data_IF_180691083079
#
_entry.id   IF_180691083079
#
_cell.length_a   1.000
_cell.length_b   1.000
_cell.length_c   1.000
_cell.angle_alpha   90.00
_cell.angle_beta   90.00
_cell.angle_gamma   90.00
#
_symmetry.space_group_name_H-M   'P 1'
#
loop_
_entity.id
_entity.type
_entity.pdbx_description
1 polymer ?
#
# COMPACT_ATOMS: atom_id res chain seq x y z
N UNK A 1 -11.00 12.95 28.68
CA UNK A 1 -12.30 12.46 27.71
C UNK A 1 -12.09 13.79 26.83
N UNK A 2 -11.53 13.98 25.67
CA UNK A 2 -11.02 14.99 24.78
C UNK A 2 -12.38 14.58 23.00
N UNK A 3 -13.34 15.57 23.26
CA UNK A 3 -14.50 14.96 22.53
C UNK A 3 -13.28 15.21 20.80
N UNK A 4 -13.69 14.28 20.36
CA UNK A 4 -13.39 14.11 18.88
C UNK A 4 -14.05 15.10 18.62
N UNK A 5 -13.55 16.64 17.63
CA UNK A 5 -14.34 16.78 16.53
C UNK A 5 -15.05 16.30 15.38
N UNK A 6 -16.55 15.77 15.18
CA UNK A 6 -16.33 15.07 13.83
C UNK A 6 -16.02 16.17 12.61
N UNK A 7 -15.32 15.53 11.73
CA UNK A 7 -14.63 15.82 10.54
C UNK A 7 -15.89 16.62 9.44
N UNK A 8 -15.28 17.83 8.92
CA UNK A 8 -16.54 18.32 8.02
C UNK A 8 -17.24 16.86 7.30
N UNK A 9 -18.40 16.69 6.71
CA UNK A 9 -18.60 15.78 6.13
C UNK A 9 -17.95 15.88 4.37
N UNK A 10 -17.79 15.11 3.74
CA UNK A 10 -16.76 14.89 3.05
C UNK A 10 -17.62 15.35 1.62
N UNK A 11 -17.41 16.31 1.18
CA UNK A 11 -18.36 16.86 -0.05
C UNK A 11 -17.94 15.47 -1.12
N UNK A 12 -19.91 14.95 -1.85
CA UNK A 12 -19.64 14.45 -2.93
C UNK A 12 -18.69 14.32 -4.14
N UNK A 13 -18.86 15.47 -4.27
CA UNK A 13 -17.92 15.86 -5.74
C UNK A 13 -16.26 15.74 -5.20
N UNK A 14 -15.92 15.81 -4.27
CA UNK A 14 -14.53 15.60 -4.10
C UNK A 14 -14.29 13.76 -4.08
N UNK A 15 -14.94 12.94 -3.68
CA UNK A 15 -14.89 11.54 -3.77
C UNK A 15 -15.31 11.12 -5.16
N UNK A 16 -16.27 11.82 -5.77
CA UNK A 16 -16.36 11.44 -7.08
C UNK A 16 -14.57 11.66 -7.54
N UNK A 17 -14.24 12.53 -7.53
CA UNK A 17 -12.87 13.37 -8.57
C UNK A 17 -11.89 11.90 -7.74
N UNK A 18 -12.28 11.82 -6.81
CA UNK A 18 -11.02 10.60 -6.47
C UNK A 18 -11.39 9.42 -7.07
N UNK A 19 -12.46 8.83 -7.07
CA UNK A 19 -12.73 7.66 -7.99
C UNK A 19 -12.88 7.82 -9.59
N UNK A 20 -12.97 8.81 -9.79
CA UNK A 20 -12.52 9.24 -11.66
C UNK A 20 -11.38 8.85 -11.99
N UNK A 21 -10.67 9.50 -11.39
CA UNK A 21 -9.07 9.48 -10.93
C UNK A 21 -8.75 8.47 -11.02
N UNK A 22 -9.17 7.51 -9.96
CA UNK A 22 -8.09 6.37 -9.73
C UNK A 22 -9.04 5.08 -10.86
N UNK A 23 -10.06 5.39 -11.07
CA UNK A 23 -10.62 4.40 -12.72
C UNK A 23 -10.12 4.59 -13.45
N UNK A 24 -9.63 5.91 -13.88
CA UNK A 24 -8.82 6.30 -15.20
C UNK A 24 -7.21 5.98 -15.16
N UNK A 25 -6.30 5.74 -13.86
CA UNK A 25 -5.22 5.29 -13.54
C UNK A 25 -5.62 3.60 -13.40
N UNK A 26 -6.44 2.83 -12.68
CA UNK A 26 -6.64 1.59 -13.37
C UNK A 26 -7.23 1.21 -14.30
N UNK A 27 -7.68 1.69 -15.43
CA UNK A 27 -8.47 1.29 -16.53
C UNK A 27 -6.61 1.61 -17.41
N UNK A 28 -6.18 2.46 -17.46
CA UNK A 28 -4.74 2.62 -18.23
C UNK A 28 -4.14 1.21 -18.11
N UNK A 29 -3.82 0.50 -16.52
CA UNK A 29 -2.78 -0.46 -16.52
C UNK A 29 -3.23 -1.98 -16.58
N UNK A 30 -4.93 -1.88 -16.87
CA UNK A 30 -5.42 -2.79 -17.67
C UNK A 30 -5.13 -3.05 -19.12
N UNK A 31 -5.20 -1.73 -19.84
CA UNK A 31 -5.42 -1.27 -21.23
C UNK A 31 -3.84 -2.05 -21.56
N UNK A 32 -2.62 -1.97 -20.20
CA UNK A 32 -1.09 -1.56 -21.20
C UNK A 32 -1.00 -3.28 -20.73
N UNK A 33 -1.68 -4.00 -20.40
CA UNK A 33 -1.72 -5.47 -20.85
C UNK A 33 -2.52 -6.32 -22.13
N UNK A 34 -3.01 -4.61 -23.02
CA UNK A 34 -3.77 -5.67 -23.94
C UNK A 34 -5.11 -6.33 -23.32
N UNK A 35 -5.78 -5.87 -22.24
CA UNK A 35 -6.73 -6.35 -22.06
C UNK A 35 -7.87 -5.12 -21.80
N UNK A 36 -9.38 -5.40 -21.74
CA UNK A 36 -10.61 -4.83 -21.88
C UNK A 36 -10.82 -4.78 -19.98
N UNK A 37 -10.61 -3.49 -20.07
CA UNK A 37 -11.94 -3.59 -18.39
C UNK A 37 -13.04 -4.08 -18.09
N UNK A 38 -13.07 -4.96 -17.36
CA UNK A 38 -14.28 -5.61 -17.15
C UNK A 38 -15.22 -4.52 -15.61
N UNK A 39 -15.44 -4.16 -15.92
CA UNK A 39 -16.33 -3.40 -15.04
C UNK A 39 -17.28 -3.90 -14.49
N UNK A 40 -17.30 -5.36 -13.56
CA UNK A 40 -18.08 -5.88 -13.11
C UNK A 40 -18.33 -5.49 -11.50
N UNK A 41 -19.75 -5.65 -10.72
CA UNK A 41 -19.78 -5.21 -9.63
C UNK A 41 -18.50 -5.16 -8.45
N UNK A 42 -17.88 -6.25 -8.60
CA UNK A 42 -16.71 -6.13 -7.78
C UNK A 42 -15.48 -5.50 -7.87
N UNK A 43 -15.40 -5.12 -9.40
CA UNK A 43 -14.43 -4.07 -9.81
C UNK A 43 -14.88 -2.84 -9.42
N UNK A 44 -16.44 -2.52 -9.38
CA UNK A 44 -16.73 -1.02 -8.86
C UNK A 44 -16.42 -1.07 -7.35
N UNK A 45 -16.89 -2.23 -6.77
CA UNK A 45 -16.84 -1.88 -5.09
C UNK A 45 -15.41 -1.65 -4.89
N UNK A 46 -14.57 -2.91 -5.48
CA UNK A 46 -12.99 -2.71 -4.92
C UNK A 46 -12.69 -1.34 -5.31
N UNK A 47 -13.02 -0.08 -6.25
CA UNK A 47 -12.56 1.40 -6.81
C UNK A 47 -13.10 1.98 -5.93
N UNK A 48 -14.56 1.73 -5.34
CA UNK A 48 -15.25 2.68 -4.58
C UNK A 48 -14.58 2.62 -3.20
N UNK A 49 -14.51 1.55 -2.61
CA UNK A 49 -13.49 1.55 -1.04
C UNK A 49 -12.39 1.94 -1.50
N UNK A 50 -11.56 1.63 -2.53
CA UNK A 50 -10.25 1.85 -2.77
C UNK A 50 -10.03 3.86 -2.64
N UNK A 51 -10.73 4.57 -3.37
CA UNK A 51 -11.23 5.66 -3.21
C UNK A 51 -11.72 6.53 -2.25
N UNK A 52 -12.72 5.87 -1.35
CA UNK A 52 -12.47 6.25 -0.09
C UNK A 52 -11.86 6.08 0.53
N UNK A 53 -10.85 5.15 0.73
CA UNK A 53 -9.74 5.29 1.94
C UNK A 53 -8.69 6.48 1.24
N UNK A 54 -8.35 6.81 -0.16
CA UNK A 54 -7.29 7.50 -0.82
C UNK A 54 -8.21 8.97 -0.23
N UNK A 55 -9.29 9.36 -0.52
CA UNK A 55 -10.05 10.51 0.22
C UNK A 55 -9.80 10.80 1.23
N UNK A 56 -10.39 10.05 2.40
CA UNK A 56 -9.79 10.24 3.49
C UNK A 56 -8.61 10.35 4.34
N UNK A 57 -7.05 9.42 3.17
CA UNK A 57 -6.27 9.49 3.54
C UNK A 57 -5.06 10.71 3.08
N UNK A 58 -5.98 11.23 1.88
CA UNK A 58 -5.23 12.31 1.34
C UNK A 58 -5.26 13.70 1.96
N UNK A 59 -6.39 13.86 2.86
CA UNK A 59 -7.14 14.75 3.65
C UNK A 59 -6.16 15.19 4.73
N UNK A 60 -6.30 14.03 5.42
CA UNK A 60 -4.86 13.70 7.16
C UNK A 60 -3.97 14.22 6.28
N UNK A 61 -3.19 13.59 5.11
CA UNK A 61 -1.90 14.00 4.72
C UNK A 61 -1.88 15.33 4.94
N UNK A 62 -2.96 16.14 4.03
CA UNK A 62 -2.41 17.62 3.45
C UNK A 62 -2.70 18.25 4.92
N UNK A 63 -3.27 17.69 5.92
CA UNK A 63 -3.80 18.72 6.61
C UNK A 63 -2.76 18.54 7.76
N UNK A 64 -1.94 17.74 7.51
CA UNK A 64 -0.71 16.93 8.52
C UNK A 64 -1.09 16.50 9.97
N UNK A 65 -2.68 15.61 9.54
CA UNK A 65 -3.33 15.42 11.02
C UNK A 65 -2.83 14.00 11.19
N UNK A 66 -2.97 13.49 12.27
CA UNK A 66 -3.02 11.77 13.13
C UNK A 66 -3.63 11.36 11.80
N UNK A 67 -2.81 10.13 11.56
CA UNK A 67 -3.14 9.13 10.61
C UNK A 67 -3.24 9.68 9.16
N UNK A 68 -2.09 10.37 8.50
CA UNK A 68 -1.55 10.37 7.39
C UNK A 68 -0.61 9.38 7.00
N UNK A 69 -0.24 8.56 8.47
CA UNK A 69 0.84 7.52 8.37
C UNK A 69 0.08 6.01 7.90
N UNK A 70 -1.61 6.09 8.23
CA UNK A 70 -2.34 5.24 7.78
C UNK A 70 -1.76 4.10 6.02
N UNK A 71 -2.28 2.95 5.90
CA UNK A 71 -1.68 2.46 4.99
C UNK A 71 -2.86 1.62 4.43
N UNK A 72 -2.81 0.63 3.31
CA UNK A 72 -4.21 -0.01 2.81
C UNK A 72 -3.73 -1.69 2.85
N UNK A 73 -4.13 -2.64 3.22
CA UNK A 73 -3.84 -3.90 2.23
C UNK A 73 -4.49 -4.73 2.07
N UNK A 74 -4.72 -4.96 0.41
CA UNK A 74 -5.25 -5.50 -0.39
C UNK A 74 -5.30 -6.84 -0.02
N UNK A 75 -6.25 -7.92 0.71
CA UNK A 75 -5.78 -9.02 0.65
C UNK A 75 -7.27 -9.80 0.07
N UNK A 76 -6.48 -10.96 -0.88
CA UNK A 76 -7.54 -11.51 -1.86
C UNK A 76 -6.59 -12.82 -2.93
N UNK A 77 -7.32 -13.82 -3.52
CA UNK A 77 -7.01 -14.21 -4.22
C UNK A 77 -6.21 -14.05 -5.81
N UNK A 78 -5.71 -15.04 -6.30
CA UNK A 78 -4.57 -15.31 -6.80
C UNK A 78 -5.25 -14.45 -8.21
N UNK A 79 -5.14 -13.54 -9.06
CA UNK A 79 -5.65 -13.17 -10.48
C UNK A 79 -6.97 -11.92 -10.53
N UNK A 80 -7.06 -11.59 -9.66
CA UNK A 80 -8.24 -10.96 -9.03
C UNK A 80 -8.35 -9.08 -8.80
N UNK A 81 -6.80 -8.83 -9.60
CA UNK A 81 -6.82 -7.34 -10.08
C UNK A 81 -5.92 -6.61 -9.33
N UNK A 82 -5.48 -7.23 -7.81
CA UNK A 82 -4.84 -6.47 -6.52
C UNK A 82 -3.45 -5.79 -7.18
N UNK A 83 -2.72 -6.05 -7.97
CA UNK A 83 -1.27 -6.07 -8.62
C UNK A 83 -1.76 -4.55 -9.61
N UNK A 84 -2.71 -4.63 -10.29
CA UNK A 84 -3.04 -3.52 -11.07
C UNK A 84 -3.68 -2.58 -10.27
N UNK A 85 -4.61 -2.92 -9.32
CA UNK A 85 -4.76 -1.63 -8.17
C UNK A 85 -3.87 -1.25 -7.69
N UNK A 86 -3.17 -1.48 -6.99
CA UNK A 86 -2.05 -1.11 -6.70
C UNK A 86 -0.50 -0.38 -6.94
N UNK A 87 -0.67 -0.65 -8.73
CA UNK A 87 -0.38 0.25 -9.31
C UNK A 87 -1.12 1.32 -9.67
N UNK A 88 -2.62 1.18 -9.58
CA UNK A 88 -3.42 2.19 -10.21
C UNK A 88 -3.14 3.66 -8.95
N UNK A 89 -3.24 2.98 -7.67
CA UNK A 89 -3.01 3.37 -6.38
C UNK A 89 -1.34 4.10 -6.77
N UNK A 90 -1.10 3.53 -6.84
CA UNK A 90 0.53 5.01 -6.80
C UNK A 90 0.85 5.84 -7.79
N UNK A 91 -0.07 5.18 -9.56
CA UNK A 91 -0.03 6.29 -10.08
C UNK A 91 -0.84 7.58 -9.59
N UNK A 92 -2.18 7.24 -8.91
CA UNK A 92 -3.23 8.35 -8.43
C UNK A 92 -2.32 9.13 -7.26
N UNK A 93 -1.95 8.63 -6.87
CA UNK A 93 -1.05 9.33 -5.19
C UNK A 93 -0.32 10.09 -5.95
N UNK A 94 0.66 9.44 -7.07
CA UNK A 94 1.95 10.50 -7.47
C UNK A 94 1.04 12.08 -8.36
N UNK A 95 -0.16 11.60 -8.91
CA UNK A 95 -0.74 13.01 -9.73
C UNK A 95 -1.21 13.87 -8.34
N UNK A 96 -1.86 13.39 -7.22
CA UNK A 96 -2.12 13.89 -6.25
C UNK A 96 -1.18 14.36 -5.28
N UNK A 97 -0.08 13.52 -4.92
CA UNK A 97 0.98 14.91 -4.50
C UNK A 97 2.11 15.82 -5.10
N UNK A 98 2.19 15.33 -6.66
CA UNK A 98 2.54 16.47 -7.68
C UNK A 98 1.20 17.49 -7.82
N UNK A 99 0.20 17.81 -7.83
CA UNK A 99 -0.61 18.44 -8.31
C UNK A 99 -0.30 19.55 -6.91
N UNK A 100 -0.22 19.29 -5.85
CA UNK A 100 -0.32 19.95 -4.53
C UNK A 100 0.44 20.64 -4.14
N UNK A 101 2.19 20.38 -4.75
CA UNK A 101 3.22 20.77 -4.11
C UNK A 101 4.15 21.45 -5.33
N UNK A 102 3.72 22.89 -4.97
CA UNK A 102 4.43 23.87 -6.02
C UNK A 102 6.09 24.12 -5.87
N UNK A 103 6.48 23.73 -4.70
CA UNK A 103 7.67 23.70 -3.81
C UNK A 103 8.40 22.64 -3.33
N UNK A 104 8.50 21.57 -3.76
CA UNK A 104 8.97 19.97 -3.18
C UNK A 104 9.56 19.47 -4.83
N UNK A 105 10.35 18.64 -4.93
CA UNK A 105 11.11 18.63 -6.48
C UNK A 105 9.91 16.88 -6.22
N UNK A 106 9.51 16.58 -7.74
CA UNK A 106 9.07 15.92 -8.09
C UNK A 106 9.52 14.05 -7.76
N UNK A 107 10.73 14.22 -7.33
CA UNK A 107 11.40 13.22 -7.06
C UNK A 107 11.18 12.70 -5.63
N UNK A 108 10.70 13.77 -4.64
CA UNK A 108 10.59 13.36 -3.50
C UNK A 108 9.40 12.69 -3.02
N UNK A 109 8.39 12.99 -3.52
CA UNK A 109 7.49 12.04 -3.28
C UNK A 109 6.67 11.06 -4.33
N UNK A 110 6.99 10.93 -4.82
CA UNK A 110 7.01 9.89 -5.94
C UNK A 110 6.76 8.36 -4.99
N UNK A 111 5.71 7.99 -5.50
CA UNK A 111 5.68 6.66 -4.89
C UNK A 111 6.04 5.34 -5.44
N UNK A 112 7.03 4.86 -4.67
CA UNK A 112 7.67 3.78 -4.63
C UNK A 112 7.39 2.15 -4.86
N UNK A 113 7.59 1.49 -5.97
CA UNK A 113 7.20 0.48 -6.22
C UNK A 113 7.52 -0.98 -6.10
N UNK A 114 7.82 -2.00 -5.12
CA UNK A 114 8.53 -3.08 -5.02
C UNK A 114 7.31 -4.18 -4.75
N UNK A 115 8.24 -5.64 -5.52
CA UNK A 115 7.94 -7.01 -5.10
C UNK A 115 8.64 -7.22 -3.73
N UNK A 116 7.71 -8.05 -2.95
CA UNK A 116 8.00 -8.20 -1.31
C UNK A 116 9.03 -9.35 -1.81
N UNK A 117 9.67 -10.59 -2.69
CA UNK A 117 10.75 -10.70 -2.74
C UNK A 117 11.60 -10.03 -3.43
N UNK A 118 11.75 -9.17 -4.27
CA UNK A 118 12.68 -8.03 -4.76
C UNK A 118 13.52 -7.11 -3.32
N UNK A 119 12.54 -6.74 -2.63
CA UNK A 119 13.28 -6.34 -1.16
C UNK A 119 13.98 -7.15 -0.71
N UNK A 120 13.45 -8.79 -0.42
CA UNK A 120 14.74 -9.41 0.19
C UNK A 120 15.58 -9.66 -0.55
N UNK A 121 15.49 -9.61 -1.81
CA UNK A 121 16.78 -9.93 -2.98
C UNK A 121 17.79 -8.98 -2.56
N UNK A 122 17.80 -7.39 -2.77
CA UNK A 122 18.29 -6.57 -2.68
C UNK A 122 19.12 -6.29 -1.18
N UNK A 123 18.86 -6.84 0.06
CA UNK A 123 19.56 -7.03 0.70
C UNK A 123 20.24 -8.08 0.88
N UNK A 124 19.87 -9.18 0.06
CA UNK A 124 20.48 -10.55 -0.40
C UNK A 124 21.78 -10.53 -1.11
N UNK A 125 21.79 -9.42 -1.56
CA UNK A 125 23.19 -9.15 -2.26
C UNK A 125 23.82 -7.77 -2.14
N UNK A 126 23.58 -7.95 -0.67
CA UNK A 126 24.46 -6.40 0.37
C UNK A 126 23.98 -4.91 -0.39
N UNK A 127 23.39 -4.58 -1.23
CA UNK A 127 22.66 -3.35 -1.55
C UNK A 127 22.35 -2.76 -0.66
N UNK A 128 22.71 -2.09 0.64
CA UNK A 128 22.08 -1.79 1.61
C UNK A 128 21.68 -0.18 1.52
N UNK A 129 22.45 0.37 0.43
CA UNK A 129 22.15 1.80 0.50
C UNK A 129 20.35 1.99 -0.51
N UNK A 130 19.96 0.71 -1.52
CA UNK A 130 19.02 0.68 -2.02
C UNK A 130 17.94 0.50 -0.73
N UNK A 131 17.85 -0.85 0.04
CA UNK A 131 17.30 -1.18 0.59
C UNK A 131 16.54 -0.17 2.17
N UNK A 132 18.17 1.04 2.05
CA UNK A 132 17.46 1.94 3.13
C UNK A 132 16.37 3.35 2.06
N UNK A 133 16.96 3.35 1.07
CA UNK A 133 15.93 4.07 0.69
C UNK A 133 14.77 3.66 0.29
N UNK A 134 14.38 2.36 0.30
CA UNK A 134 13.08 1.60 0.64
C UNK A 134 12.35 1.84 1.99
N UNK A 135 12.86 1.94 2.93
CA UNK A 135 13.08 2.26 4.34
C UNK A 135 11.95 3.25 4.06
N UNK A 136 13.03 4.37 3.64
CA UNK A 136 12.76 5.53 4.00
C UNK A 136 11.74 6.54 3.03
N UNK A 137 11.40 5.67 1.74
CA UNK A 137 10.61 6.37 0.96
C UNK A 137 8.76 7.25 1.17
N UNK A 138 8.74 7.64 0.76
CA UNK A 138 7.88 8.89 1.57
C UNK A 138 6.00 8.31 1.29
N UNK A 139 6.02 7.53 0.06
CA UNK A 139 5.40 5.96 -0.12
C UNK A 139 5.30 4.88 -0.58
N UNK A 140 5.28 3.59 -0.07
CA UNK A 140 5.84 2.81 -0.58
C UNK A 140 4.84 1.55 -1.17
N UNK A 141 4.78 1.00 -2.39
CA UNK A 141 3.63 0.09 -2.55
C UNK A 141 4.57 -1.04 -2.61
N UNK A 142 3.72 -2.30 -1.79
CA UNK A 142 4.91 -3.52 -1.73
C UNK A 142 3.57 -4.45 -2.43
N UNK A 143 4.30 -5.45 -3.29
CA UNK A 143 3.53 -6.21 -4.00
C UNK A 143 3.51 -7.77 -3.41
N UNK A 144 3.12 -8.45 -3.16
CA UNK A 144 3.02 -10.22 -3.27
C UNK A 144 3.57 -10.15 -2.08
N UNK A 145 2.99 -9.72 -1.12
CA UNK A 145 3.95 -10.17 0.21
C UNK A 145 3.19 -11.48 0.71
N UNK A 146 4.30 -12.30 1.41
CA UNK A 146 4.02 -13.72 1.92
C UNK A 146 4.35 -14.73 0.88
N UNK A 147 5.22 -14.29 -0.81
CA UNK A 147 6.11 -14.85 -1.55
C UNK A 147 7.32 -14.43 -2.02
N UNK A 148 8.10 -13.92 -0.55
CA UNK A 148 9.33 -13.34 -0.20
C UNK A 148 9.88 -14.72 1.05
N UNK A 149 11.26 -14.37 0.82
CA UNK A 149 11.92 -15.64 1.93
C UNK A 149 11.63 -14.25 3.31
N UNK A 150 11.24 -14.89 4.22
CA UNK A 150 10.93 -14.36 6.04
C UNK A 150 11.79 -14.05 6.40
N UNK A 151 13.28 -14.92 6.00
CA UNK A 151 14.59 -14.80 6.40
C UNK A 151 15.69 -14.78 5.68
N UNK A 152 16.65 -13.81 5.45
CA UNK A 152 17.73 -13.96 5.18
C UNK A 152 19.35 -13.67 5.46
N UNK A 153 19.95 -14.33 5.34
CA UNK A 153 21.64 -14.78 6.56
C UNK A 153 22.84 -13.99 5.62
N UNK A 154 22.97 -12.85 6.30
CA UNK A 154 23.99 -12.08 5.73
C UNK A 154 25.30 -12.47 6.93
N UNK A 155 26.29 -12.52 5.90
CA UNK A 155 27.64 -12.41 7.16
C UNK A 155 27.17 -13.67 7.94
N UNK A 156 26.47 -14.64 8.15
CA UNK A 156 25.74 -15.46 9.23
C UNK A 156 25.03 -15.11 10.47
N UNK A 157 24.21 -13.74 9.83
CA UNK A 157 23.21 -12.97 11.00
C UNK A 157 22.01 -13.45 10.07
N UNK A 158 20.86 -13.83 10.59
CA UNK A 158 19.75 -13.87 10.05
C UNK A 158 18.96 -12.49 10.07
N UNK A 159 18.45 -12.18 9.40
CA UNK A 159 17.64 -10.86 8.79
C UNK A 159 16.39 -10.62 8.50
N UNK A 160 14.90 -10.20 8.49
CA UNK A 160 14.14 -10.06 8.59
C UNK A 160 13.71 -8.50 7.48
N UNK A 161 13.88 -9.15 6.20
CA UNK A 161 13.86 -7.62 5.50
C UNK A 161 12.43 -6.95 5.31
N UNK A 162 11.09 -7.39 5.42
CA UNK A 162 10.10 -7.23 5.31
C UNK A 162 9.40 -6.72 6.75
N UNK A 163 10.47 -7.33 7.65
CA UNK A 163 9.68 -6.85 8.55
C UNK A 163 10.42 -5.99 9.40
N UNK A 164 12.00 -5.69 8.95
CA UNK A 164 12.62 -4.02 9.08
C UNK A 164 12.07 -3.16 8.54
N UNK A 165 11.76 -3.00 7.43
CA UNK A 165 11.00 -2.29 6.38
C UNK A 165 9.36 -1.97 7.30
N UNK A 166 8.65 -2.97 7.84
CA UNK A 166 7.36 -2.49 8.54
C UNK A 166 7.69 -1.88 9.95
N UNK A 167 8.35 -2.52 10.68
CA UNK A 167 9.01 -1.70 11.81
C UNK A 167 9.47 -0.02 11.21
N UNK A 168 10.53 0.22 10.59
CA UNK A 168 10.60 1.55 10.33
C UNK A 168 10.04 2.19 9.99
N UNK A 169 9.02 2.03 8.96
CA UNK A 169 8.03 2.91 8.54
C UNK A 169 7.05 3.15 9.36
N UNK A 170 6.31 2.18 10.13
CA UNK A 170 5.88 2.37 11.65
C UNK A 170 6.40 3.67 12.20
N UNK A 171 7.40 3.29 13.10
CA UNK A 171 8.30 4.52 13.40
C UNK A 171 8.29 5.61 13.08
N UNK A 172 8.27 5.89 11.92
CA UNK A 172 8.66 7.20 11.12
C UNK A 172 7.26 7.59 10.29
N UNK A 173 6.21 7.07 10.97
CA UNK A 173 4.52 7.59 10.42
C UNK A 173 4.49 7.37 8.57
N UNK A 174 5.45 6.31 8.78
CA UNK A 174 5.58 6.81 6.58
C UNK A 174 4.57 5.56 6.09
N UNK A 175 3.31 6.18 4.98
CA UNK A 175 2.43 5.35 4.87
C UNK A 175 3.19 4.27 3.94
N UNK A 176 2.25 3.16 3.48
CA UNK A 176 2.41 2.14 2.86
C UNK A 176 1.57 1.14 2.50
N UNK A 177 1.34 0.85 1.33
CA UNK A 177 0.28 -0.20 0.57
C UNK A 177 0.93 -1.43 -0.03
N UNK A 178 0.02 -2.83 0.34
CA UNK A 178 0.41 -3.94 1.03
C UNK A 178 -0.38 -4.84 -0.14
N UNK A 179 0.04 -5.77 -1.11
CA UNK A 179 -1.50 -6.54 -1.93
C UNK A 179 -0.47 -8.20 -0.77
N UNK A 180 -1.59 -8.97 -0.55
CA UNK A 180 -1.11 -10.52 -0.18
C UNK A 180 -2.39 -11.25 -1.05
N UNK A 181 -1.97 -12.54 -1.21
CA UNK A 181 -2.55 -13.73 -1.62
C UNK A 181 -2.66 -14.40 -0.60
N UNK A 182 -1.97 -14.07 0.84
CA UNK A 182 -2.64 -15.02 2.09
C UNK A 182 -3.07 -13.95 2.87
N UNK A 183 -3.78 -14.82 3.61
CA UNK A 183 -4.72 -14.14 4.99
C UNK A 183 -3.64 -13.69 5.94
N UNK A 184 -4.88 -12.87 6.38
CA UNK A 184 -3.64 -11.71 7.15
C UNK A 184 -3.09 -12.52 8.38
N UNK A 185 -3.98 -13.55 9.56
CA UNK A 185 -3.65 -14.52 10.55
C UNK A 185 -3.00 -15.12 9.69
N UNK A 186 -2.70 -15.91 8.68
CA UNK A 186 -1.57 -16.58 7.81
C UNK A 186 -0.24 -15.74 7.89
N UNK A 187 -0.39 -14.53 7.29
CA UNK A 187 0.71 -13.75 7.34
C UNK A 187 1.75 -13.33 9.12
N UNK A 188 0.61 -12.64 10.00
CA UNK A 188 0.99 -12.39 11.20
C UNK A 188 0.51 -12.96 11.88
N UNK A 189 1.03 -13.16 13.11
CA UNK A 189 0.52 -13.51 14.74
C UNK A 189 1.38 -14.63 15.24
N UNK A 190 1.15 -15.35 16.22
CA UNK A 190 1.44 -16.31 16.43
C UNK A 190 1.98 -17.53 15.56
N UNK A 191 1.45 -18.03 15.17
CA UNK A 191 1.22 -19.27 14.03
C UNK A 191 1.63 -18.55 12.61
N UNK A 192 1.78 -17.06 12.39
CA UNK A 192 1.95 -16.67 11.09
C UNK A 192 3.15 -16.72 10.44
N UNK A 193 3.44 -16.13 9.11
CA UNK A 193 4.55 -15.99 8.63
C UNK A 193 5.93 -15.33 8.91
N UNK A 194 4.67 -14.08 9.68
CA UNK A 194 6.00 -13.19 10.63
C UNK A 194 5.65 -13.78 11.72
N UNK A 195 6.24 -14.40 12.77
CA UNK A 195 5.22 -15.08 14.31
C UNK A 195 5.36 -14.01 15.28
N UNK A 196 5.94 -12.35 15.19
CA UNK A 196 5.79 -11.34 15.67
C UNK A 196 4.58 -10.80 15.90
N UNK A 197 3.92 -10.90 17.26
CA UNK A 197 2.79 -10.23 18.08
C UNK A 197 2.85 -8.44 17.88
N UNK A 198 4.22 -8.22 18.81
CA UNK A 198 4.23 -6.89 18.00
C UNK A 198 4.17 -6.38 16.80
N UNK A 199 4.50 -6.88 16.13
CA UNK A 199 4.65 -6.06 14.20
C UNK A 199 2.95 -7.12 14.03
N UNK A 200 2.16 -7.47 14.37
CA UNK A 200 0.62 -7.98 14.18
C UNK A 200 -0.09 -6.71 14.98
N UNK A 201 0.29 -6.24 16.11
CA UNK A 201 -0.10 -5.52 16.70
C UNK A 201 -0.13 -3.70 15.64
N UNK A 202 1.19 -3.29 15.81
CA UNK A 202 1.40 -2.03 14.44
C UNK A 202 0.74 -2.22 13.19
N UNK A 203 0.38 -3.40 12.43
CA UNK A 203 0.03 -3.85 11.10
C UNK A 203 -1.54 -3.59 11.42
N UNK A 204 -2.11 -4.29 12.45
CA UNK A 204 -3.76 -3.82 12.77
C UNK A 204 -3.92 -2.24 13.44
N UNK A 205 -3.00 -1.26 13.96
CA UNK A 205 -2.98 0.28 14.11
C UNK A 205 -3.51 0.85 12.70
N UNK A 206 -2.08 0.45 11.92
CA UNK A 206 -1.33 1.29 10.63
C UNK A 206 -2.22 0.97 9.61
N UNK A 207 -2.81 -0.08 9.26
CA UNK A 207 -3.33 -0.71 7.72
C UNK A 207 -4.89 -0.69 8.19
N UNK A 208 -5.56 -0.09 7.07
CA UNK A 208 -6.93 -0.51 6.64
C UNK A 208 -6.88 -1.85 5.96
N UNK A 209 -7.84 -3.01 6.07
CA UNK A 209 -7.30 -4.21 5.71
C UNK A 209 -8.53 -4.36 5.23
N UNK A 210 -8.45 -4.70 3.36
CA UNK A 210 -9.49 -4.96 3.04
C UNK A 210 -9.35 -6.30 2.05
N UNK A 211 -11.00 -7.20 2.04
CA UNK A 211 -10.44 -8.03 1.47
C UNK A 211 -10.93 -8.04 -0.30
N UNK A 212 -9.78 -7.80 -1.22
CA UNK A 212 -10.44 -7.51 -2.66
C UNK A 212 -11.05 -8.50 -3.19
N UNK A 213 -12.36 -8.30 -3.56
CA UNK A 213 -13.05 -8.99 -4.13
C UNK A 213 -12.80 -9.15 -5.62
N UNK A 214 -13.63 -10.58 -6.60
CA UNK A 214 -13.47 -11.35 -7.52
C UNK A 214 -12.84 -12.15 -8.00
N UNK A 215 -13.51 -12.70 -8.69
CA UNK A 215 -12.45 -14.11 -9.65
C UNK A 215 -11.13 -13.81 -10.09
N UNK A 216 -10.54 -14.42 -10.50
CA UNK A 216 -9.65 -14.53 -11.53
C UNK A 216 -9.90 -13.51 -12.80
N UNK A 217 -9.18 -12.55 -13.24
CA UNK A 217 -9.44 -12.02 -14.59
C UNK A 217 -8.15 -12.23 -16.00
N UNK A 218 -7.37 -13.64 -15.44
CA UNK A 218 -6.53 -14.18 -15.96
C UNK A 218 -6.90 -15.18 -17.30
#
# INVERSE_FOLDING_TARGET
MSRETPGKPVSDEALMAILEGLTACYRMRVEKRFRELIADSSTKDNLAVVATFIHSWFQSWRMRQKGMNRGMMLIGGVGNGKTTMMRAIGDYIGVLLGSTNRYVSYSECEPVFYKAKDIASIIARGNDQEFEDIKRASVLLIDDMGAEPVEVVIYGMPIHPLQDVLEYRYDHMLPTFITSNIRLNELFGKNGRYPDERLFDRVKEIFEIRTFKGGSYR
#
